data_IF_869452403779
#
_entry.id   IF_869452403779
#
_cell.length_a   1.000
_cell.length_b   1.000
_cell.length_c   1.000
_cell.angle_alpha   90.00
_cell.angle_beta   90.00
_cell.angle_gamma   90.00
#
_symmetry.space_group_name_H-M   'P 1'
#
loop_
_entity.id
_entity.type
_entity.pdbx_description
1 polymer ?
#
# COMPACT_ATOMS: atom_id res chain seq x y z
N UNK A 1 15.88 -23.12 -3.45
CA UNK A 1 15.30 -22.66 -3.75
C UNK A 1 13.80 -22.21 -3.13
N UNK A 2 12.87 -21.61 -2.30
CA UNK A 2 11.28 -21.94 -1.14
C UNK A 2 10.93 -21.98 -2.57
N UNK A 3 9.76 -23.19 -2.59
CA UNK A 3 8.42 -23.54 -3.21
C UNK A 3 7.33 -21.81 -3.62
N UNK A 4 7.37 -22.17 -4.48
CA UNK A 4 5.95 -21.10 -5.35
C UNK A 4 5.29 -20.29 -3.99
N UNK A 5 4.66 -22.03 -3.22
CA UNK A 5 3.76 -22.20 -2.33
C UNK A 5 4.17 -21.21 -0.89
N UNK A 6 5.40 -21.29 -1.14
CA UNK A 6 6.24 -20.62 0.38
C UNK A 6 6.53 -19.59 0.02
N UNK A 7 7.11 -18.68 -1.13
CA UNK A 7 6.69 -16.98 -1.86
C UNK A 7 5.41 -16.51 -1.44
N UNK A 8 4.40 -17.27 -2.16
CA UNK A 8 2.81 -16.49 -1.95
C UNK A 8 2.38 -16.57 -0.31
N UNK A 9 2.44 -17.00 0.49
CA UNK A 9 2.55 -17.26 1.92
C UNK A 9 3.76 -16.17 2.42
N UNK A 10 4.58 -16.03 2.33
CA UNK A 10 5.86 -15.27 2.68
C UNK A 10 5.78 -13.74 2.20
N UNK A 11 4.53 -13.69 1.12
CA UNK A 11 4.85 -11.94 0.43
C UNK A 11 3.45 -11.76 1.47
N UNK A 12 2.31 -12.39 2.04
CA UNK A 12 1.40 -11.99 2.38
C UNK A 12 1.68 -11.61 3.84
N UNK A 13 2.34 -12.60 4.52
CA UNK A 13 2.84 -12.33 5.94
C UNK A 13 3.66 -11.86 5.87
N UNK A 14 4.74 -11.14 5.07
CA UNK A 14 5.40 -10.46 5.25
C UNK A 14 5.07 -9.10 4.95
N UNK A 15 4.10 -8.85 4.16
CA UNK A 15 4.06 -7.29 3.92
C UNK A 15 2.81 -7.10 5.36
N UNK A 16 2.09 -8.03 6.08
CA UNK A 16 1.09 -7.78 7.08
C UNK A 16 2.61 -7.18 8.79
N UNK A 17 3.50 -8.19 8.60
CA UNK A 17 4.10 -8.19 9.67
C UNK A 17 5.14 -6.85 9.46
N UNK A 18 5.53 -6.46 8.42
CA UNK A 18 6.36 -5.07 7.79
C UNK A 18 5.29 -4.20 8.27
N UNK A 19 5.00 -4.00 8.02
CA UNK A 19 3.54 -2.87 8.59
C UNK A 19 3.27 -2.59 10.15
N UNK A 20 3.52 -3.91 10.81
CA UNK A 20 3.09 -4.04 12.37
C UNK A 20 4.47 -3.24 12.35
N UNK A 21 5.92 -3.94 11.95
CA UNK A 21 7.11 -4.08 12.38
C UNK A 21 7.23 -2.00 12.35
N UNK A 22 7.00 -1.19 11.30
CA UNK A 22 7.14 0.03 10.81
C UNK A 22 6.10 0.55 11.77
N UNK A 23 5.16 0.46 12.43
CA UNK A 23 3.92 1.32 12.22
C UNK A 23 4.26 2.51 13.76
N UNK A 24 5.04 2.06 14.23
CA UNK A 24 5.41 2.67 15.25
C UNK A 24 6.39 4.50 15.15
N UNK A 25 7.08 3.70 13.67
CA UNK A 25 8.12 5.12 13.55
C UNK A 25 7.46 5.30 12.34
N UNK A 26 5.78 5.44 11.70
CA UNK A 26 5.58 6.05 10.14
C UNK A 26 5.14 7.38 10.32
N UNK A 27 5.40 7.89 9.62
CA UNK A 27 5.34 9.47 9.34
C UNK A 27 6.59 10.23 9.89
N UNK A 28 7.44 9.74 10.34
CA UNK A 28 9.13 10.65 10.81
C UNK A 28 9.81 10.72 9.51
N UNK A 29 8.82 11.89 8.50
CA UNK A 29 10.00 11.88 7.56
C UNK A 29 10.69 13.20 7.33
N UNK A 30 11.13 14.13 8.79
CA UNK A 30 12.45 14.48 9.36
C UNK A 30 13.28 13.57 10.15
N UNK A 31 14.86 13.55 9.15
CA UNK A 31 15.19 12.81 9.16
C UNK A 31 16.41 12.92 10.61
N UNK A 32 16.38 14.01 11.13
CA UNK A 32 17.41 14.64 12.20
C UNK A 32 16.38 14.36 13.83
N UNK A 33 14.48 14.22 13.17
CA UNK A 33 13.73 13.86 14.22
C UNK A 33 13.76 12.02 14.15
N UNK A 34 13.76 11.57 13.31
CA UNK A 34 13.87 10.41 13.19
C UNK A 34 15.28 9.71 14.16
N UNK A 35 16.75 10.22 13.35
CA UNK A 35 18.16 10.37 14.27
C UNK A 35 17.70 10.41 15.45
N UNK A 36 17.01 11.33 16.24
CA UNK A 36 17.06 11.94 17.49
C UNK A 36 16.37 10.90 18.29
N UNK A 37 15.51 9.82 17.60
CA UNK A 37 14.73 8.68 18.40
C UNK A 37 15.40 7.95 18.26
N UNK A 38 15.78 6.81 17.36
CA UNK A 38 16.82 6.09 17.10
C UNK A 38 17.77 5.85 17.25
N UNK A 39 18.77 6.60 17.53
CA UNK A 39 19.83 7.37 18.01
C UNK A 39 20.81 6.35 16.75
N UNK A 40 21.51 5.10 17.46
CA UNK A 40 22.60 4.17 17.50
C UNK A 40 22.00 2.84 17.03
N UNK A 41 20.62 2.70 17.27
CA UNK A 41 20.14 1.40 17.15
C UNK A 41 20.31 0.42 15.87
N UNK A 42 20.32 -0.65 15.77
CA UNK A 42 20.63 -1.45 14.80
C UNK A 42 18.56 -2.28 14.21
N UNK A 43 18.28 -2.28 15.05
CA UNK A 43 17.00 -3.25 15.12
C UNK A 43 15.81 -1.75 15.28
N UNK A 44 15.12 -1.31 14.21
CA UNK A 44 14.37 -0.85 14.37
C UNK A 44 12.58 -0.97 14.68
N UNK A 45 12.61 -2.34 13.85
CA UNK A 45 11.35 -3.15 13.98
C UNK A 45 10.52 -3.01 15.06
N UNK A 46 9.15 -2.90 15.27
CA UNK A 46 8.44 -3.08 16.79
C UNK A 46 9.20 -1.64 17.76
N UNK A 47 9.18 -1.03 17.14
CA UNK A 47 10.11 0.39 18.28
C UNK A 47 8.68 0.11 19.34
N UNK A 48 9.61 0.20 20.72
CA UNK A 48 8.46 -0.40 22.03
C UNK A 48 7.50 1.00 22.23
N UNK A 49 8.40 1.96 22.03
CA UNK A 49 7.11 3.30 22.31
C UNK A 49 7.04 4.25 20.79
N UNK A 50 5.54 3.93 20.25
CA UNK A 50 5.37 5.15 19.16
C UNK A 50 5.82 6.21 19.47
N UNK A 51 6.08 6.36 18.23
CA UNK A 51 7.09 7.95 17.93
C UNK A 51 6.07 8.65 16.63
N UNK A 52 5.10 7.75 16.17
CA UNK A 52 4.23 8.57 14.96
C UNK A 52 3.35 9.94 15.90
N UNK A 53 3.23 10.59 14.64
CA UNK A 53 3.16 12.28 14.69
C UNK A 53 1.21 12.12 15.02
N UNK A 54 0.86 10.83 14.22
CA UNK A 54 -0.53 11.21 13.97
C UNK A 54 -1.56 10.26 14.92
N UNK A 55 -1.46 8.96 14.95
CA UNK A 55 -1.79 7.86 15.97
C UNK A 55 -1.00 7.18 16.89
N UNK A 56 -1.56 6.43 18.07
CA UNK A 56 -0.99 5.36 18.92
C UNK A 56 -1.89 4.18 18.87
N UNK A 57 -1.45 2.95 18.46
CA UNK A 57 -1.52 1.54 18.85
C UNK A 57 -0.96 1.18 19.73
N UNK A 58 -0.73 0.00 20.17
CA UNK A 58 0.51 -1.00 20.92
C UNK A 58 1.21 -1.57 19.53
N UNK A 59 2.51 -1.66 20.21
CA UNK A 59 3.54 -2.43 19.42
C UNK A 59 3.02 -3.67 19.16
N UNK A 60 3.02 -3.69 17.55
CA UNK A 60 2.75 -5.29 17.20
C UNK A 60 1.19 -5.54 16.24
N UNK A 61 0.68 -4.26 16.50
CA UNK A 61 -0.66 -4.24 16.13
C UNK A 61 -0.60 -3.74 14.46
N UNK A 62 -1.23 -3.53 13.88
CA UNK A 62 -1.27 -3.57 12.23
C UNK A 62 -1.46 -1.97 12.12
N UNK A 63 -1.38 -1.13 11.40
CA UNK A 63 -2.31 0.47 10.46
C UNK A 63 -3.02 0.13 9.94
N UNK A 64 -3.97 0.69 9.68
CA UNK A 64 -4.56 0.72 8.36
C UNK A 64 -4.26 0.91 6.91
N UNK A 65 -2.90 0.53 6.93
CA UNK A 65 -2.37 -0.40 5.47
C UNK A 65 -2.72 -1.77 5.72
N UNK A 66 -1.81 -2.30 6.75
CA UNK A 66 -1.99 -3.86 7.35
C UNK A 66 -3.82 -4.44 7.23
N UNK A 67 -4.42 -3.89 8.17
CA UNK A 67 -5.95 -3.75 8.35
C UNK A 67 -6.35 -3.46 6.89
N UNK A 68 -5.90 -3.20 5.92
CA UNK A 68 -6.35 -3.10 4.25
C UNK A 68 -6.23 -4.58 4.17
N UNK A 69 -4.76 -4.59 4.00
CA UNK A 69 -4.02 -6.28 3.64
C UNK A 69 -4.98 -7.34 4.28
N UNK A 70 -4.84 -7.09 5.74
CA UNK A 70 -6.24 -8.33 6.22
C UNK A 70 -7.46 -8.85 5.40
N UNK A 71 -8.29 -7.51 4.96
CA UNK A 71 -9.50 -7.38 4.85
C UNK A 71 -9.66 -7.96 3.76
N UNK A 72 -8.59 -7.70 2.75
CA UNK A 72 -8.61 -7.98 1.56
C UNK A 72 -8.30 -9.66 1.58
N UNK A 73 -7.22 -10.15 2.18
CA UNK A 73 -7.42 -11.39 2.64
C UNK A 73 -8.13 -12.23 2.87
N UNK A 74 -8.68 -12.13 3.82
CA UNK A 74 -9.92 -12.83 4.55
C UNK A 74 -11.38 -13.08 2.88
N UNK A 75 -11.65 -11.40 2.70
CA UNK A 75 -12.48 -11.35 1.82
C UNK A 75 -12.28 -12.22 0.87
N UNK A 76 -10.87 -12.63 -0.04
CA UNK A 76 -10.42 -13.57 -0.89
C UNK A 76 -10.93 -15.06 -0.87
N UNK A 77 -10.23 -14.98 0.34
CA UNK A 77 -10.72 -16.58 0.98
C UNK A 77 -12.24 -16.69 1.16
N UNK A 78 -12.96 -16.03 1.92
CA UNK A 78 -13.91 -16.12 1.82
C UNK A 78 -15.34 -16.60 0.61
N UNK A 79 -14.38 -15.30 -0.45
CA UNK A 79 -15.17 -15.53 -1.87
C UNK A 79 -14.32 -16.13 -2.65
N UNK A 80 -13.34 -17.28 -2.17
CA UNK A 80 -12.63 -17.60 -3.45
C UNK A 80 -11.77 -17.28 -4.82
N UNK A 81 -11.60 -15.92 -4.32
CA UNK A 81 -10.94 -15.09 -5.49
C UNK A 81 -11.74 -13.46 -5.76
N UNK A 82 -11.44 -12.60 -6.07
CA UNK A 82 -11.70 -11.19 -6.11
C UNK A 82 -13.80 -11.10 -6.69
N UNK A 83 -13.96 -10.53 -5.10
CA UNK A 83 -15.53 -10.12 -5.13
C UNK A 83 -15.80 -8.50 -5.17
N UNK A 84 -15.47 -8.04 -6.06
CA UNK A 84 -15.95 -6.75 -6.02
C UNK A 84 -16.63 -6.30 -4.47
N UNK A 85 -18.10 -6.72 -4.87
CA UNK A 85 -19.37 -6.25 -4.09
C UNK A 85 -18.71 -6.97 -2.64
N UNK A 86 -18.69 -8.21 -2.78
CA UNK A 86 -17.91 -8.56 -1.29
C UNK A 86 -16.94 -8.11 -0.48
N UNK A 87 -16.30 -7.51 -1.25
CA UNK A 87 -14.95 -6.63 -0.63
C UNK A 87 -15.06 -5.25 -0.25
N UNK A 88 -16.43 -4.76 -1.02
CA UNK A 88 -16.93 -3.25 -0.56
C UNK A 88 -17.51 -3.55 1.12
N UNK A 89 -18.39 -4.09 0.52
CA UNK A 89 -18.91 -4.65 2.12
C UNK A 89 -18.35 -5.20 3.35
N UNK A 90 -16.91 -5.66 3.05
CA UNK A 90 -15.67 -6.08 4.08
C UNK A 90 -15.41 -4.66 4.36
N UNK A 91 -14.96 -4.23 3.69
CA UNK A 91 -14.04 -2.87 3.70
C UNK A 91 -15.41 -1.73 4.71
N UNK A 92 -16.64 -1.58 4.48
CA UNK A 92 -17.16 -0.83 4.87
C UNK A 92 -17.58 -1.14 6.71
N UNK A 93 -17.37 -2.52 6.54
CA UNK A 93 -17.36 -3.43 8.20
C UNK A 93 -16.63 -2.76 8.65
N UNK A 94 -15.27 -3.12 7.96
CA UNK A 94 -13.52 -2.91 8.90
C UNK A 94 -13.60 -1.39 9.24
N UNK A 95 -13.90 -0.52 8.20
CA UNK A 95 -13.17 0.58 8.47
C UNK A 95 -14.61 1.81 8.76
N UNK A 96 -15.69 1.39 8.35
CA UNK A 96 -17.02 2.12 8.10
C UNK A 96 -17.19 2.81 9.90
N UNK A 97 -18.76 2.61 9.94
CA UNK A 97 -19.61 3.21 11.28
C UNK A 97 -19.07 1.96 12.42
N UNK A 98 -19.61 2.29 13.00
CA UNK A 98 -19.41 1.73 14.68
C UNK A 98 -17.92 0.11 14.29
N UNK A 99 -17.04 0.79 13.98
CA UNK A 99 -15.67 0.15 13.45
C UNK A 99 -14.95 0.71 14.50
N UNK A 100 -13.66 -0.37 15.09
CA UNK A 100 -12.39 0.65 16.17
C UNK A 100 -11.93 1.85 15.17
N UNK A 101 -11.99 1.98 13.54
CA UNK A 101 -11.80 2.97 13.13
C UNK A 101 -12.42 4.52 13.43
N UNK A 102 -13.86 4.16 13.55
CA UNK A 102 -14.75 4.96 14.19
C UNK A 102 -15.10 5.91 15.52
N UNK A 103 -13.80 7.04 15.01
CA UNK A 103 -14.09 7.73 16.74
C UNK A 103 -14.56 9.25 16.14
N UNK A 104 -14.70 10.33 17.03
CA UNK A 104 -15.46 11.50 16.02
C UNK A 104 -13.92 12.53 15.54
N UNK A 105 -12.97 12.28 15.98
CA UNK A 105 -11.70 12.55 15.58
C UNK A 105 -11.03 11.50 14.04
N UNK A 106 -11.18 10.47 13.76
CA UNK A 106 -11.07 10.12 12.32
C UNK A 106 -12.61 9.91 11.31
N UNK A 107 -13.77 10.43 11.73
CA UNK A 107 -15.10 10.34 11.11
C UNK A 107 -15.15 11.54 10.04
N UNK A 108 -14.39 12.48 10.38
CA UNK A 108 -14.20 13.62 9.30
C UNK A 108 -13.08 13.91 8.75
N UNK A 109 -13.39 14.18 7.43
CA UNK A 109 -12.58 13.97 6.15
C UNK A 109 -12.07 15.79 6.56
N UNK A 110 -10.77 16.25 6.49
CA UNK A 110 -10.74 17.53 6.85
C UNK A 110 -9.81 17.93 6.07
N UNK A 111 -9.48 18.81 4.79
CA UNK A 111 -8.89 19.19 4.07
C UNK A 111 -7.44 19.72 5.24
N UNK A 112 -6.06 19.49 4.90
CA UNK A 112 -5.15 19.43 5.34
C UNK A 112 -4.65 20.82 5.66
N UNK A 113 -5.72 22.15 5.33
CA UNK A 113 -5.34 23.47 4.94
C UNK A 113 -6.32 23.62 6.65
N UNK A 114 -7.17 22.48 7.29
CA UNK A 114 -8.02 22.94 8.35
C UNK A 114 -7.60 22.00 9.56
N UNK A 115 -6.28 21.64 9.67
CA UNK A 115 -5.51 21.05 10.60
C UNK A 115 -5.21 21.91 11.84
N UNK A 116 -5.61 22.95 12.02
CA UNK A 116 -5.51 24.11 12.84
C UNK A 116 -6.12 23.35 14.27
N UNK A 117 -5.33 23.01 15.29
CA UNK A 117 -5.72 23.00 16.31
C UNK A 117 -6.45 21.58 17.14
N UNK A 118 -5.68 20.41 16.56
CA UNK A 118 -6.10 19.40 17.34
C UNK A 118 -4.95 18.85 18.26
N UNK A 119 -4.98 18.20 19.14
CA UNK A 119 -3.90 17.42 20.07
C UNK A 119 -3.68 16.20 19.42
N UNK A 120 -2.96 16.11 17.72
CA UNK A 120 -1.87 14.34 17.84
C UNK A 120 -1.11 13.91 18.87
N UNK A 121 -0.49 13.20 18.71
CA UNK A 121 -1.28 11.88 18.20
C UNK A 121 -2.93 11.42 18.79
N UNK A 122 -4.00 10.68 18.29
CA UNK A 122 -4.61 9.99 18.76
C UNK A 122 -4.74 8.54 19.70
N UNK A 123 -5.38 8.55 20.38
CA UNK A 123 -5.33 7.18 20.77
C UNK A 123 -6.33 6.56 19.76
N UNK A 124 -5.87 5.35 19.02
CA UNK A 124 -6.57 4.21 18.31
C UNK A 124 -5.82 4.47 16.89
N UNK A 125 -6.48 3.92 15.95
CA UNK A 125 -6.48 3.26 14.45
C UNK A 125 -6.23 5.12 13.82
N UNK A 126 -5.90 5.45 12.73
CA UNK A 126 -5.54 6.29 11.57
C UNK A 126 -6.67 6.01 10.38
N UNK A 127 -7.64 6.36 10.13
CA UNK A 127 -8.32 6.32 8.91
C UNK A 127 -7.77 7.31 7.70
N UNK A 128 -6.98 6.48 6.77
CA UNK A 128 -6.30 7.00 5.24
C UNK A 128 -7.58 7.89 4.66
N UNK A 129 -6.99 8.80 3.94
CA UNK A 129 -7.52 10.00 2.79
C UNK A 129 -8.45 9.05 1.73
N UNK A 130 -8.51 7.38 1.00
CA UNK A 130 -8.80 6.86 0.14
C UNK A 130 -10.24 6.02 0.57
N UNK A 131 -9.76 5.82 2.12
CA UNK A 131 -10.82 4.93 3.13
C UNK A 131 -11.87 5.94 3.46
N UNK A 132 -11.74 7.05 3.71
CA UNK A 132 -12.27 8.09 4.17
C UNK A 132 -13.49 8.33 3.31
N UNK A 133 -12.65 8.37 1.20
CA UNK A 133 -13.18 8.45 0.29
C UNK A 133 -14.34 7.28 -0.07
N UNK A 134 -13.65 6.17 0.35
CA UNK A 134 -14.42 5.20 -0.19
C UNK A 134 -15.48 4.77 0.98
N UNK A 135 -15.43 5.42 2.25
CA UNK A 135 -16.91 4.80 3.23
C UNK A 135 -17.93 6.02 2.71
N UNK A 136 -17.76 7.47 1.94
CA UNK A 136 -18.25 8.68 1.55
C UNK A 136 -19.32 8.42 0.33
N UNK A 137 -18.75 7.35 -0.70
CA UNK A 137 -19.13 6.96 -1.89
C UNK A 137 -19.85 5.62 -2.03
N UNK A 138 -19.31 4.55 -1.00
CA UNK A 138 -20.42 3.40 -0.90
C UNK A 138 -21.21 4.00 -0.15
N UNK A 139 -21.63 4.45 0.50
CA UNK A 139 -22.92 5.02 1.33
C UNK A 139 -23.83 5.67 0.80
N UNK A 140 -23.15 6.63 -0.38
CA UNK A 140 -23.85 6.78 -1.51
C UNK A 140 -24.50 6.10 -2.48
N UNK A 141 -24.38 5.05 -2.61
CA UNK A 141 -24.42 3.88 -3.06
C UNK A 141 -23.92 3.94 -4.41
N UNK A 142 -22.91 4.64 -5.11
CA UNK A 142 -21.99 5.13 -6.03
C UNK A 142 -21.20 3.31 -6.68
N UNK A 143 -21.47 3.01 -7.41
CA UNK A 143 -20.71 2.08 -8.37
C UNK A 143 -19.29 1.64 -8.18
N UNK A 144 -18.42 3.44 -8.53
CA UNK A 144 -16.99 3.22 -8.06
C UNK A 144 -17.09 4.17 -6.98
N UNK A 145 -16.32 2.91 -6.14
CA UNK A 145 -16.15 3.62 -4.91
C UNK A 145 -14.61 4.02 -4.56
N UNK A 146 -13.49 4.25 -5.39
CA UNK A 146 -12.49 4.88 -5.33
C UNK A 146 -12.45 5.98 -5.27
N UNK A 147 -11.01 6.72 -5.03
CA UNK A 147 -11.14 8.17 -4.63
C UNK A 147 -10.54 8.58 -6.36
N UNK A 148 -10.74 9.32 -6.80
CA UNK A 148 -10.30 9.83 -8.52
C UNK A 148 -9.14 10.64 -7.95
N UNK A 149 -8.91 11.47 -6.75
CA UNK A 149 -7.70 12.10 -6.62
C UNK A 149 -6.96 11.55 -5.71
N UNK A 150 -6.98 10.50 -5.23
CA UNK A 150 -5.82 10.49 -4.34
C UNK A 150 -4.37 9.24 -5.62
N UNK A 151 -3.88 10.01 -5.26
CA UNK A 151 -1.87 9.10 -5.94
C UNK A 151 -1.23 8.91 -4.99
N UNK A 152 -1.80 8.54 -3.60
CA UNK A 152 -0.44 7.87 -2.74
C UNK A 152 -0.41 6.36 -2.65
N UNK A 153 0.57 5.86 -2.13
CA UNK A 153 1.30 4.54 -2.45
C UNK A 153 0.10 3.66 -1.46
N UNK A 154 -0.82 4.16 -1.03
CA UNK A 154 -2.15 3.36 0.03
C UNK A 154 -1.83 1.24 -0.78
N UNK A 155 -2.29 1.73 -2.35
CA UNK A 155 -2.66 0.76 -3.37
C UNK A 155 -1.65 -0.61 -3.34
N UNK A 156 -0.61 -0.56 -2.86
CA UNK A 156 0.62 -1.53 -2.98
C UNK A 156 0.69 -2.51 -2.14
N UNK A 157 0.34 -2.22 -0.61
CA UNK A 157 0.19 -2.98 0.72
C UNK A 157 -0.62 -4.22 0.25
N UNK A 158 -2.40 -3.40 -0.29
CA UNK A 158 -3.08 -3.90 -0.29
C UNK A 158 -3.50 -5.28 -1.34
N UNK A 159 -2.62 -4.82 -2.30
CA UNK A 159 -2.76 -5.89 -3.45
C UNK A 159 -2.29 -7.20 -3.04
N UNK A 160 -1.29 -7.07 -2.29
CA UNK A 160 -0.19 -8.24 -2.01
C UNK A 160 -1.36 -9.80 -2.15
N UNK A 161 -2.14 -9.44 -1.53
CA UNK A 161 -3.41 -11.47 -1.23
C UNK A 161 -3.29 -11.33 -2.65
N UNK A 162 -3.85 -10.48 -3.09
CA UNK A 162 -4.41 -10.70 -4.46
C UNK A 162 -3.58 -11.22 -5.89
N UNK A 163 -2.06 -10.70 -5.60
CA UNK A 163 -1.08 -10.52 -6.70
C UNK A 163 -0.71 -12.30 -5.80
N UNK A 164 -0.57 -12.63 -4.60
CA UNK A 164 -0.27 -13.81 -4.61
C UNK A 164 -1.51 -14.91 -4.81
N UNK A 165 -3.00 -14.68 -4.88
CA UNK A 165 -3.73 -15.66 -5.09
C UNK A 165 -3.62 -16.00 -6.82
N UNK A 166 -3.28 -14.75 -7.65
CA UNK A 166 -3.31 -14.73 -9.00
C UNK A 166 -2.21 -15.16 -9.92
N UNK A 167 -0.66 -14.86 -9.15
CA UNK A 167 0.72 -14.57 -9.76
C UNK A 167 0.71 -15.95 -10.79
N UNK A 168 0.92 -15.73 -11.91
CA UNK A 168 1.49 -16.87 -12.98
C UNK A 168 -0.30 -16.86 -13.73
N UNK A 169 -0.93 -16.03 -13.06
CA UNK A 169 -2.63 -16.50 -14.19
C UNK A 169 -2.83 -15.28 -15.07
N UNK A 170 -3.46 -15.28 -16.32
CA UNK A 170 -3.41 -14.07 -17.37
C UNK A 170 -4.35 -13.27 -17.24
N UNK A 171 -5.00 -13.40 -16.12
CA UNK A 171 -6.21 -12.19 -15.82
C UNK A 171 -5.45 -11.72 -14.29
N UNK A 172 -4.44 -11.73 -13.78
CA UNK A 172 -3.73 -11.58 -12.32
C UNK A 172 -3.90 -9.75 -12.09
N UNK A 173 -3.71 -9.58 -13.00
CA UNK A 173 -3.48 -7.82 -13.58
C UNK A 173 -5.03 -6.95 -13.55
N UNK A 174 -5.97 -7.81 -14.03
CA UNK A 174 -7.50 -7.21 -13.98
C UNK A 174 -8.29 -7.39 -12.34
N UNK A 175 -7.72 -8.45 -12.07
CA UNK A 175 -8.04 -9.05 -10.57
C UNK A 175 -7.47 -8.17 -9.50
N UNK A 176 -5.75 -7.35 -9.93
CA UNK A 176 -5.37 -6.74 -8.58
C UNK A 176 -5.84 -5.39 -8.88
N UNK A 177 -6.43 -4.59 -10.65
CA UNK A 177 -6.86 -3.60 -10.81
C UNK A 177 -8.07 -3.32 -9.87
N UNK A 178 -8.78 -4.32 -9.68
CA UNK A 178 -10.23 -4.75 -9.05
C UNK A 178 -10.10 -3.99 -7.89
N UNK A 179 -9.20 -4.82 -7.09
CA UNK A 179 -8.64 -4.37 -5.77
C UNK A 179 -8.16 -2.81 -5.67
N UNK A 180 -7.91 -2.38 -6.38
CA UNK A 180 -6.91 -0.99 -6.42
C UNK A 180 -7.87 0.19 -6.48
N UNK A 181 -8.87 -0.21 -7.43
CA UNK A 181 -9.82 0.76 -7.64
C UNK A 181 -11.31 0.67 -6.62
N UNK A 182 -11.34 -0.42 -5.52
CA UNK A 182 -12.17 -0.31 -4.47
C UNK A 182 -12.11 1.22 -3.89
N UNK A 183 -10.73 1.82 -3.58
CA UNK A 183 -10.34 2.90 -2.75
C UNK A 183 -9.81 4.16 -3.42
N UNK A 184 -9.34 3.78 -4.44
CA UNK A 184 -8.05 4.68 -5.27
C UNK A 184 -8.52 4.57 -6.97
N UNK A 185 -9.10 5.07 -7.44
CA UNK A 185 -9.65 5.57 -8.58
C UNK A 185 -8.30 6.15 -10.31
N UNK A 186 -7.79 6.72 -9.25
CA UNK A 186 -6.78 7.83 -10.18
C UNK A 186 -5.91 6.87 -10.93
N UNK A 187 -5.48 7.63 -11.96
CA UNK A 187 -4.34 7.03 -12.77
C UNK A 187 -3.07 6.26 -12.42
N UNK A 188 -2.78 7.54 -11.74
CA UNK A 188 -1.36 7.05 -11.07
C UNK A 188 -1.67 6.16 -9.91
N UNK A 189 -2.60 5.89 -9.17
CA UNK A 189 -2.27 4.75 -7.86
C UNK A 189 -2.62 3.33 -8.73
N UNK A 190 -3.31 3.54 -9.89
CA UNK A 190 -3.53 1.88 -10.85
C UNK A 190 -2.34 2.10 -11.16
N UNK A 191 -1.70 2.66 -12.12
CA UNK A 191 -0.07 2.45 -13.04
C UNK A 191 0.65 1.86 -11.93
N UNK A 192 0.65 2.61 -10.16
CA UNK A 192 1.51 1.89 -9.35
C UNK A 192 1.91 1.44 -8.82
N UNK A 193 0.01 0.79 -8.51
CA UNK A 193 -0.46 -0.70 -8.45
C UNK A 193 0.02 -1.69 -8.94
N UNK A 194 0.22 -1.49 -10.22
CA UNK A 194 -0.10 -2.55 -11.61
C UNK A 194 1.23 -3.37 -11.40
N UNK A 195 1.97 -1.99 -11.56
CA UNK A 195 3.81 -1.91 -11.67
C UNK A 195 4.20 -2.60 -10.33
N UNK A 196 3.70 -2.65 -9.21
CA UNK A 196 4.19 -3.22 -7.98
C UNK A 196 3.96 -4.31 -8.32
N UNK A 197 2.53 -5.09 -8.58
CA UNK A 197 2.18 -6.07 -8.85
C UNK A 197 3.07 -7.02 -9.65
N UNK A 198 3.34 -6.53 -11.04
CA UNK A 198 4.48 -7.31 -11.69
C UNK A 198 5.57 -7.68 -10.85
N UNK A 199 6.22 -6.68 -10.24
CA UNK A 199 7.32 -6.53 -9.57
C UNK A 199 7.34 -7.63 -8.42
N UNK A 200 6.38 -8.14 -7.59
CA UNK A 200 5.71 -8.65 -6.83
C UNK A 200 5.81 -10.43 -7.49
N UNK A 201 5.24 -10.46 -8.71
CA UNK A 201 4.72 -11.68 -9.29
C UNK A 201 6.11 -12.12 -9.46
N UNK A 202 7.42 -11.17 -10.25
CA UNK A 202 8.31 -12.01 -10.85
C UNK A 202 8.96 -12.86 -9.40
N UNK A 203 8.84 -12.18 -7.72
CA UNK A 203 9.95 -12.77 -6.66
C UNK A 203 8.50 -14.07 -6.03
N UNK A 204 7.31 -13.92 -6.48
CA UNK A 204 6.61 -15.10 -6.23
C UNK A 204 6.97 -16.43 -7.29
N UNK A 205 6.97 -15.59 -8.42
CA UNK A 205 7.03 -17.08 -9.46
C UNK A 205 8.60 -17.86 -9.64
N UNK A 206 9.82 -16.68 -9.59
CA UNK A 206 11.00 -17.05 -10.05
C UNK A 206 11.75 -17.04 -8.67
N UNK A 207 11.72 -16.91 -7.69
CA UNK A 207 12.27 -16.47 -6.31
C UNK A 207 12.92 -15.27 -6.40
N UNK A 208 14.04 -14.91 -5.67
CA UNK A 208 14.97 -13.78 -5.73
C UNK A 208 15.70 -13.36 -6.90
N UNK A 209 15.74 -12.50 -7.47
CA UNK A 209 16.00 -11.60 -8.96
C UNK A 209 16.40 -10.45 -8.86
N UNK A 210 18.05 -10.33 -9.48
CA UNK A 210 18.52 -9.17 -9.84
C UNK A 210 17.81 -8.08 -10.58
N UNK A 211 17.00 -8.77 -11.64
CA UNK A 211 16.89 -8.22 -12.84
C UNK A 211 15.40 -7.93 -12.86
N UNK A 212 14.40 -8.11 -11.93
CA UNK A 212 12.83 -8.36 -11.61
C UNK A 212 12.51 -6.57 -11.89
N UNK A 213 13.52 -5.66 -11.35
CA UNK A 213 12.95 -3.83 -12.53
C UNK A 213 13.31 -3.91 -13.79
N UNK A 214 14.43 -4.72 -14.43
CA UNK A 214 14.66 -4.42 -15.61
C UNK A 214 13.11 -5.06 -16.34
N UNK A 215 12.40 -6.14 -16.15
CA UNK A 215 11.46 -6.80 -16.50
C UNK A 215 10.56 -6.32 -16.47
N UNK A 216 10.36 -5.59 -15.70
CA UNK A 216 9.08 -5.29 -15.24
C UNK A 216 8.96 -3.81 -16.20
N UNK A 217 10.18 -3.11 -16.41
CA UNK A 217 10.42 -1.91 -17.38
C UNK A 217 10.20 -2.46 -18.95
N UNK A 218 10.59 -3.61 -18.73
CA UNK A 218 10.21 -4.12 -20.43
C UNK A 218 8.88 -4.31 -20.91
N UNK A 219 8.15 -5.26 -19.36
CA UNK A 219 6.71 -5.07 -19.88
C UNK A 219 6.03 -4.10 -19.90
N UNK A 220 6.30 -3.15 -19.16
CA UNK A 220 5.80 -1.57 -19.34
C UNK A 220 6.12 -0.70 -20.52
N UNK A 221 7.21 -0.78 -21.15
CA UNK A 221 7.32 -0.52 -22.92
C UNK A 221 6.49 -1.34 -23.58
N UNK A 222 5.85 -2.63 -23.14
CA UNK A 222 5.67 -3.29 -24.64
C UNK A 222 4.19 -2.90 -25.12
N UNK A 223 4.04 -2.78 -26.04
CA UNK A 223 2.95 -2.22 -27.12
C UNK A 223 1.77 -2.91 -27.00
N UNK A 224 1.44 -4.35 -26.21
CA UNK A 224 1.13 -5.40 -26.48
C UNK A 224 0.65 -5.73 -24.72
N UNK A 225 1.81 -5.35 -24.30
CA UNK A 225 1.36 -5.74 -23.01
C UNK A 225 -0.14 -5.98 -22.27
N UNK A 226 -0.34 -6.54 -21.77
CA UNK A 226 -1.78 -7.06 -20.82
C UNK A 226 -2.06 -5.93 -19.84
N UNK A 227 -3.48 -5.58 -19.77
CA UNK A 227 -3.43 -4.65 -18.93
C UNK A 227 -3.08 -3.30 -18.97
N UNK A 228 -2.93 -2.71 -20.35
CA UNK A 228 -2.48 -1.06 -20.31
C UNK A 228 -2.90 -0.20 -19.63
N UNK A 229 -1.87 0.49 -19.14
CA UNK A 229 -2.13 2.06 -18.91
C UNK A 229 -1.51 3.23 -19.22
N UNK A 230 -2.16 4.21 -19.61
CA UNK A 230 -1.48 5.70 -19.78
C UNK A 230 -0.24 6.18 -19.24
N UNK A 231 0.22 5.92 -17.97
CA UNK A 231 1.47 6.20 -17.20
C UNK A 231 2.55 5.24 -17.12
N UNK A 232 2.31 4.24 -18.16
CA UNK A 232 3.36 2.90 -18.43
C UNK A 232 4.54 3.84 -18.48
N UNK A 233 4.10 3.88 -19.82
CA UNK A 233 5.68 4.61 -20.42
C UNK A 233 6.27 5.47 -19.44
N UNK A 234 5.67 6.61 -19.04
CA UNK A 234 6.29 7.66 -18.03
C UNK A 234 7.13 6.84 -16.76
N UNK A 235 6.18 5.80 -15.94
CA UNK A 235 6.63 5.27 -14.78
C UNK A 235 8.03 3.84 -15.72
N UNK A 236 8.15 3.62 -16.78
CA UNK A 236 9.37 2.57 -16.94
C UNK A 236 9.96 3.43 -17.26
N UNK A 237 10.04 4.73 -17.65
CA UNK A 237 11.05 6.12 -17.61
C UNK A 237 11.72 6.24 -16.10
N UNK A 238 11.24 6.37 -15.12
CA UNK A 238 11.20 7.15 -13.55
C UNK A 238 11.92 5.55 -13.11
N UNK A 239 11.28 4.66 -13.34
CA UNK A 239 11.85 3.09 -12.60
C UNK A 239 13.19 2.59 -13.64
N UNK A 240 13.53 3.09 -14.49
CA UNK A 240 15.19 2.88 -15.24
C UNK A 240 15.98 3.96 -14.43
N UNK A 241 15.78 5.42 -14.04
CA UNK A 241 16.15 6.38 -13.35
C UNK A 241 16.51 6.14 -12.23
N UNK A 242 15.68 5.23 -11.64
CA UNK A 242 16.05 4.83 -10.10
C UNK A 242 16.73 3.51 -10.42
N UNK A 243 17.57 2.47 -11.41
CA UNK A 243 17.97 1.66 -11.46
C UNK A 243 18.94 2.57 -11.55
N UNK A 244 19.33 3.15 -12.42
CA UNK A 244 20.71 3.85 -12.80
C UNK A 244 21.18 4.39 -11.30
N UNK A 245 20.72 4.38 -10.58
CA UNK A 245 20.93 4.54 -8.98
C UNK A 245 21.09 3.68 -8.08
N UNK A 246 21.06 2.84 -8.55
CA UNK A 246 21.31 1.65 -7.33
C UNK A 246 22.10 1.76 -6.93
N UNK A 247 23.72 1.63 -7.15
CA UNK A 247 25.08 1.89 -6.78
C UNK A 247 25.42 3.60 -5.59
N UNK A 248 24.45 4.24 -5.58
CA UNK A 248 24.45 5.21 -5.23
C UNK A 248 23.94 5.29 -3.73
N UNK A 249 24.64 5.77 -2.69
CA UNK A 249 24.26 5.88 -1.48
C UNK A 249 22.65 6.80 -1.08
N UNK A 250 21.99 5.18 -0.50
CA UNK A 250 20.06 6.61 -0.44
C UNK A 250 20.14 7.50 -0.01
N UNK A 251 20.78 8.33 0.59
CA UNK A 251 20.37 10.07 1.07
C UNK A 251 21.06 11.09 0.25
N UNK A 252 22.06 10.30 -1.30
CA UNK A 252 22.33 10.82 -2.12
C UNK A 252 21.38 10.77 -3.24
N UNK A 253 21.12 9.39 -3.71
CA UNK A 253 20.16 8.82 -4.33
C UNK A 253 18.70 9.62 -4.38
N UNK A 254 17.97 10.03 -3.03
CA UNK A 254 16.70 10.46 -2.89
C UNK A 254 16.25 11.69 -3.29
N UNK A 255 17.49 12.90 -2.87
CA UNK A 255 17.65 14.07 -3.46
C UNK A 255 17.40 14.39 -4.89
N UNK A 256 17.90 13.47 -6.10
CA UNK A 256 17.69 13.26 -7.21
C UNK A 256 16.08 13.18 -7.55
N UNK A 257 15.38 12.90 -6.86
CA UNK A 257 13.92 12.43 -7.03
C UNK A 257 12.94 13.62 -6.05
N UNK A 258 13.46 14.73 -5.48
CA UNK A 258 13.15 15.61 -5.04
C UNK A 258 12.68 15.61 -3.72
N UNK A 259 12.89 13.85 -3.01
CA UNK A 259 12.83 13.87 -1.82
C UNK A 259 13.49 14.15 -0.68
N UNK A 260 13.28 15.23 0.26
CA UNK A 260 14.61 15.67 1.30
C UNK A 260 14.81 15.08 2.31
#
# INVERSE_FOLDING_TARGET
MASIAVRRTSAVVGGIVGDAAAQPLHWIYNLDKLKSIIGDAEEVAFWEKSENPFYCLDTGENSCYGDQSITVLKSLVENEGVNVKKLQESFYITFGPDSPYESQRNAIYRDKSEVGSQSLPIKGPWRTGNIKEFLKNYSQGLEKTGSETDEQIDCVPRVVSAVALHAGQPDMLIRVEEVIRLTQNSDTAVAVGLASARLLEQYILRGPCDDAVDKVIVQLRDPHRQNPQDLDTSLAGLLSNVLQKKTTEHALAVKHFGMN
#
